data_IF_293131977035
#
_entry.id   IF_293131977035
#
_cell.length_a   1.000
_cell.length_b   1.000
_cell.length_c   1.000
_cell.angle_alpha   90.00
_cell.angle_beta   90.00
_cell.angle_gamma   90.00
#
_symmetry.space_group_name_H-M   'P 1'
#
loop_
_entity.id
_entity.type
_entity.pdbx_description
1 polymer ?
#
# COMPACT_ATOMS: atom_id res chain seq x y z
N UNK A 1 -3.68 -9.98 -14.26
CA UNK A 1 -2.63 -10.36 -15.18
C UNK A 1 -1.08 -9.69 -14.23
N UNK A 2 -0.41 -10.24 -14.22
CA UNK A 2 0.97 -10.46 -13.70
C UNK A 2 1.58 -9.28 -14.36
N UNK A 3 1.74 -8.24 -13.83
CA UNK A 3 3.50 -6.96 -13.81
C UNK A 3 4.31 -7.63 -13.83
N UNK A 4 4.70 -8.64 -12.02
CA UNK A 4 5.78 -9.36 -12.23
C UNK A 4 5.43 -10.63 -11.73
N UNK A 5 5.36 -11.82 -12.53
CA UNK A 5 5.51 -13.39 -12.42
C UNK A 5 5.75 -13.67 -10.64
N UNK A 6 4.85 -14.19 -9.82
CA UNK A 6 5.65 -15.17 -9.06
C UNK A 6 6.71 -15.52 -8.93
N UNK A 7 7.85 -15.65 -8.79
CA UNK A 7 8.98 -16.51 -8.91
C UNK A 7 8.40 -18.17 -8.34
N UNK A 8 8.92 -19.48 -8.90
CA UNK A 8 8.76 -20.87 -8.58
C UNK A 8 8.92 -21.19 -6.99
N UNK A 9 10.14 -20.50 -6.41
CA UNK A 9 10.09 -20.27 -4.47
C UNK A 9 10.18 -18.76 -4.59
N UNK A 10 9.20 -18.17 -3.74
CA UNK A 10 9.15 -16.86 -2.95
C UNK A 10 10.53 -17.09 -1.74
N UNK A 11 10.74 -15.99 -2.20
CA UNK A 11 11.79 -15.01 -0.99
C UNK A 11 11.00 -14.38 -0.01
N UNK A 12 11.91 -14.56 0.89
CA UNK A 12 11.33 -12.83 1.51
C UNK A 12 10.74 -11.75 1.28
N UNK A 13 9.32 -11.30 1.66
CA UNK A 13 9.48 -10.35 0.82
C UNK A 13 10.11 -9.05 1.01
N UNK A 14 10.41 -8.78 2.59
CA UNK A 14 11.30 -7.79 2.67
C UNK A 14 10.65 -6.26 2.55
N UNK A 15 11.62 -5.41 2.75
CA UNK A 15 10.99 -4.35 3.23
C UNK A 15 11.69 -3.35 1.61
N UNK A 16 12.31 -3.95 0.54
CA UNK A 16 13.26 -3.50 -1.00
C UNK A 16 12.64 -4.31 -1.37
N UNK A 17 12.42 -5.34 -2.03
CA UNK A 17 12.09 -6.17 -2.89
C UNK A 17 10.39 -6.48 -2.89
N UNK A 18 10.11 -6.46 -4.33
CA UNK A 18 9.05 -7.34 -4.16
C UNK A 18 8.78 -8.82 -5.12
N UNK A 19 8.15 -9.52 -4.85
CA UNK A 19 8.08 -10.81 -5.36
C UNK A 19 7.35 -11.34 -6.41
N UNK A 20 6.53 -10.37 -6.57
CA UNK A 20 5.79 -10.42 -7.25
C UNK A 20 4.67 -8.39 -7.25
N UNK A 21 4.07 -8.39 -8.58
CA UNK A 21 2.94 -8.19 -8.77
C UNK A 21 1.58 -7.93 -9.52
N UNK A 22 0.51 -8.08 -8.98
CA UNK A 22 -0.32 -8.83 -9.66
C UNK A 22 -1.88 -7.48 -9.93
N UNK A 23 -2.24 -7.76 -11.09
CA UNK A 23 -3.35 -6.64 -11.40
C UNK A 23 -4.50 -6.94 -11.73
N UNK A 24 -5.77 -6.66 -11.47
CA UNK A 24 -7.08 -6.98 -12.20
C UNK A 24 -7.79 -5.54 -11.74
N UNK A 25 -8.43 -5.10 -13.13
CA UNK A 25 -8.83 -3.76 -13.16
C UNK A 25 -7.71 -2.70 -12.38
N UNK A 26 -8.47 -2.19 -11.24
CA UNK A 26 -8.19 -1.05 -10.79
C UNK A 26 -7.38 -1.91 -9.32
N UNK A 27 -7.76 -3.03 -8.95
CA UNK A 27 -6.79 -3.86 -7.86
C UNK A 27 -5.46 -4.24 -8.10
N UNK A 28 -4.35 -4.12 -7.17
CA UNK A 28 -3.42 -4.75 -7.46
C UNK A 28 -3.17 -5.26 -5.59
N UNK A 29 -2.05 -6.88 -6.16
CA UNK A 29 -1.82 -7.57 -4.97
C UNK A 29 -0.86 -7.63 -5.00
N UNK A 30 0.34 -7.50 -4.25
CA UNK A 30 1.61 -7.39 -3.99
C UNK A 30 2.20 -8.15 -2.60
N UNK A 31 3.23 -8.92 -2.65
CA UNK A 31 3.83 -8.83 -1.57
C UNK A 31 3.76 -8.26 -0.15
N UNK A 32 4.50 -7.01 -0.20
CA UNK A 32 4.65 -5.82 0.41
C UNK A 32 3.75 -4.55 0.04
N UNK A 33 4.18 -3.52 0.94
CA UNK A 33 3.81 -2.12 0.13
C UNK A 33 4.79 -1.03 -0.99
N UNK A 34 6.09 -1.99 -1.06
CA UNK A 34 7.23 -1.37 -1.68
C UNK A 34 6.78 -0.77 -3.28
N UNK A 35 5.66 -1.35 -3.38
CA UNK A 35 5.32 -0.52 -5.15
C UNK A 35 3.78 0.03 -5.06
N UNK A 36 3.49 0.20 -3.70
CA UNK A 36 1.83 0.70 -3.68
C UNK A 36 1.98 1.94 -4.06
N UNK A 37 2.85 2.82 -4.28
CA UNK A 37 2.71 4.10 -4.51
C UNK A 37 3.12 4.63 -6.06
N UNK A 38 3.81 3.03 -6.63
CA UNK A 38 4.25 3.09 -8.22
C UNK A 38 2.56 2.47 -9.10
N UNK A 39 2.15 1.99 -7.97
CA UNK A 39 0.68 1.60 -8.40
C UNK A 39 -0.24 2.69 -8.87
N UNK A 40 -0.73 3.12 -7.84
CA UNK A 40 -0.98 4.85 -7.63
C UNK A 40 -1.27 5.55 -8.85
N UNK A 41 0.26 5.77 -9.35
CA UNK A 41 0.40 6.68 -9.86
C UNK A 41 -0.05 6.03 -11.94
N UNK A 42 -0.50 4.96 -11.46
CA UNK A 42 -0.80 4.31 -12.95
C UNK A 42 -2.58 4.21 -13.11
N UNK A 43 -2.90 4.60 -12.04
CA UNK A 43 -4.52 4.71 -12.02
C UNK A 43 -4.71 6.03 -12.13
N UNK A 44 -3.86 6.94 -11.82
CA UNK A 44 -4.01 8.39 -11.00
C UNK A 44 -3.57 9.55 -11.49
N UNK A 45 -4.39 10.34 -11.79
CA UNK A 45 -3.83 11.97 -12.59
C UNK A 45 -3.02 13.28 -11.34
N UNK A 46 -1.94 13.38 -11.18
CA UNK A 46 -1.02 13.95 -10.22
C UNK A 46 -1.51 15.24 -9.95
N UNK A 47 -2.34 15.79 -11.06
CA UNK A 47 -2.22 16.80 -11.33
C UNK A 47 -3.90 17.09 -10.04
N UNK A 48 -4.25 16.18 -9.65
CA UNK A 48 -5.73 16.45 -8.88
C UNK A 48 -5.40 15.56 -7.69
N UNK A 49 -6.14 15.34 -6.68
CA UNK A 49 -6.17 15.17 -5.26
C UNK A 49 -6.91 13.90 -5.06
N UNK A 50 -6.68 13.11 -4.28
CA UNK A 50 -7.53 11.74 -3.89
C UNK A 50 -7.47 11.56 -2.22
N UNK A 51 -8.86 11.33 -2.18
CA UNK A 51 -8.57 10.86 -0.10
C UNK A 51 -7.63 9.54 -0.38
N UNK A 52 -7.31 9.41 0.37
CA UNK A 52 -6.68 8.39 1.08
C UNK A 52 -6.94 7.22 2.68
N UNK A 53 -7.30 5.83 2.23
CA UNK A 53 -7.89 5.57 3.04
C UNK A 53 -6.46 4.18 3.18
N UNK A 54 -5.60 4.50 4.76
CA UNK A 54 -4.53 3.09 4.86
C UNK A 54 -5.32 2.26 6.00
N UNK A 55 -5.16 0.92 5.99
CA UNK A 55 -6.24 0.08 6.43
C UNK A 55 -4.60 -0.55 6.78
N UNK A 56 -3.52 -1.05 7.93
CA UNK A 56 -2.31 -1.38 8.21
C UNK A 56 -2.65 -1.69 9.72
N UNK A 57 -1.53 -2.48 10.09
CA UNK A 57 -1.27 -2.88 11.62
C UNK A 57 -0.28 -1.59 11.94
N UNK A 58 0.50 -1.00 10.86
CA UNK A 58 1.36 0.03 11.02
C UNK A 58 1.09 1.87 10.15
N UNK A 59 1.75 2.81 10.32
CA UNK A 59 1.06 3.74 9.08
C UNK A 59 2.20 4.02 8.29
N UNK A 60 3.45 3.48 7.96
CA UNK A 60 4.40 3.25 7.15
C UNK A 60 4.84 4.70 6.55
N UNK A 61 4.74 5.65 7.96
CA UNK A 61 5.32 7.22 7.42
C UNK A 61 6.41 7.19 8.05
N UNK A 62 7.41 6.54 7.69
CA UNK A 62 8.83 7.19 8.22
C UNK A 62 9.23 8.11 7.04
N UNK A 63 9.71 9.33 7.98
CA UNK A 63 10.01 10.67 7.09
C UNK A 63 10.73 10.34 6.02
N UNK A 64 10.64 11.21 4.49
CA UNK A 64 11.49 10.77 3.57
C UNK A 64 12.67 11.74 3.62
N UNK A 65 13.86 10.96 2.94
CA UNK A 65 14.76 11.72 3.00
C UNK A 65 14.98 13.23 2.17
N UNK A 66 15.52 13.95 3.15
CA UNK A 66 15.63 15.43 2.54
C UNK A 66 15.81 15.95 1.01
N UNK A 67 16.16 14.35 0.38
CA UNK A 67 16.82 14.81 -1.20
C UNK A 67 15.66 13.86 -1.76
N UNK A 68 14.55 12.98 -1.94
CA UNK A 68 14.09 12.59 -2.96
C UNK A 68 13.53 13.54 -3.78
N UNK A 69 13.16 14.36 -4.34
CA UNK A 69 12.77 15.60 -5.12
C UNK A 69 13.86 15.94 -6.01
N UNK A 70 15.11 15.94 -5.14
CA UNK A 70 16.19 16.51 -5.79
C UNK A 70 16.76 15.06 -6.64
N UNK A 71 17.11 14.23 -5.81
CA UNK A 71 17.64 13.01 -6.53
C UNK A 71 17.11 12.62 -7.54
N UNK A 72 15.82 12.83 -7.50
CA UNK A 72 14.84 12.59 -8.83
C UNK A 72 14.67 13.44 -10.01
N UNK A 73 15.16 14.42 -9.85
CA UNK A 73 15.18 16.05 -10.79
C UNK A 73 17.16 15.52 -11.07
N UNK A 74 18.16 15.29 -10.65
CA UNK A 74 19.50 15.11 -10.50
C UNK A 74 19.34 13.56 -11.53
N UNK A 75 18.19 12.82 -11.73
CA UNK A 75 18.61 11.39 -12.07
C UNK A 75 17.47 11.31 -13.44
N UNK A 76 16.81 12.55 -13.51
CA UNK A 76 15.64 13.13 -14.85
C UNK A 76 14.61 11.68 -15.01
N UNK A 77 14.38 11.40 -13.53
CA UNK A 77 13.01 10.51 -13.10
C UNK A 77 11.87 11.38 -13.41
N UNK A 78 11.08 10.94 -13.79
CA UNK A 78 9.75 11.32 -14.16
C UNK A 78 8.89 9.81 -13.72
N UNK A 79 7.81 9.91 -12.26
CA UNK A 79 7.45 8.63 -11.52
C UNK A 79 6.30 8.34 -12.46
N UNK A 80 5.65 9.30 -13.36
CA UNK A 80 4.86 8.65 -14.11
C UNK A 80 4.73 7.58 -14.96
N UNK A 81 5.73 7.43 -14.93
CA UNK A 81 6.42 6.84 -17.04
C UNK A 81 7.35 6.00 -16.87
N UNK A 82 7.91 5.85 -15.41
CA UNK A 82 8.82 4.74 -15.07
C UNK A 82 7.89 3.44 -15.56
N UNK A 83 8.55 2.42 -15.94
CA UNK A 83 8.59 0.78 -15.60
C UNK A 83 8.44 0.42 -13.85
N UNK A 84 8.02 -0.62 -13.95
CA UNK A 84 7.83 -1.01 -12.69
C UNK A 84 9.17 -1.72 -11.88
N UNK A 85 9.86 -2.24 -12.88
CA UNK A 85 11.59 -2.50 -12.86
C UNK A 85 12.46 -1.22 -12.75
N UNK A 86 12.28 -0.20 -13.41
CA UNK A 86 12.47 0.90 -13.06
C UNK A 86 12.51 1.61 -11.98
N UNK A 87 11.36 1.64 -11.23
CA UNK A 87 11.06 2.07 -10.00
C UNK A 87 11.67 1.39 -8.90
N UNK A 88 11.41 0.15 -8.77
CA UNK A 88 11.75 -1.05 -7.65
C UNK A 88 13.42 -0.87 -7.72
N UNK A 89 14.01 -0.08 -8.85
CA UNK A 89 15.81 0.18 -8.74
C UNK A 89 15.95 1.60 -8.49
N UNK A 90 15.32 2.52 -8.29
CA UNK A 90 15.56 3.66 -7.95
C UNK A 90 16.11 3.37 -6.52
N UNK A 91 17.37 4.51 -6.05
CA UNK A 91 18.06 4.73 -5.62
C UNK A 91 18.07 5.67 -4.87
N UNK A 92 18.43 6.22 -3.66
CA UNK A 92 18.66 7.12 -3.03
C UNK A 92 20.34 7.75 -3.32
N UNK A 93 20.41 8.91 -3.29
CA UNK A 93 22.09 8.99 -3.31
C UNK A 93 22.85 9.91 -1.82
N UNK A 94 23.68 8.65 -0.88
CA UNK A 94 23.14 9.14 0.40
C UNK A 94 24.59 10.79 0.30
N UNK A 95 24.17 11.46 0.90
CA UNK A 95 24.76 13.00 1.20
C UNK A 95 26.38 12.57 1.54
N UNK A 96 26.37 11.84 2.30
CA UNK A 96 27.75 11.68 2.84
C UNK A 96 28.96 9.87 2.34
N UNK A 97 28.08 9.36 1.50
CA UNK A 97 28.54 8.16 1.14
C UNK A 97 28.00 7.68 -0.32
N UNK A 98 29.02 8.46 -1.16
CA UNK A 98 29.17 8.16 -2.60
C UNK A 98 28.66 6.35 -3.38
N UNK A 99 28.88 5.15 -2.04
CA UNK A 99 28.38 4.23 -2.30
C UNK A 99 27.56 3.36 -1.52
N UNK A 100 26.67 3.91 -0.87
CA UNK A 100 25.24 3.12 -0.43
C UNK A 100 24.14 3.51 -1.29
N UNK A 101 23.80 2.46 -2.01
CA UNK A 101 22.63 2.35 -2.50
C UNK A 101 21.73 1.52 -1.92
N UNK A 102 20.65 2.90 -1.41
CA UNK A 102 19.50 2.89 -0.36
C UNK A 102 18.40 2.93 -1.35
N UNK A 103 17.63 1.50 -1.25
CA UNK A 103 15.99 2.22 -2.04
C UNK A 103 15.30 3.03 -1.51
N UNK A 104 15.01 3.85 -3.05
CA UNK A 104 14.07 5.17 -3.07
C UNK A 104 12.99 5.26 -2.44
N UNK A 105 11.99 3.79 -2.60
CA UNK A 105 10.59 3.67 -1.99
C UNK A 105 11.75 2.47 -1.63
N UNK A 106 10.61 2.21 -0.23
CA UNK A 106 10.34 1.22 0.62
C UNK A 106 9.03 1.01 1.33
N UNK A 107 8.60 -0.45 1.53
CA UNK A 107 7.68 -0.86 2.05
C UNK A 107 6.68 0.46 3.77
N UNK A 108 7.88 1.64 4.02
CA UNK A 108 7.70 2.28 5.27
C UNK A 108 8.09 3.58 4.99
N UNK A 109 8.10 3.98 3.94
CA UNK A 109 8.51 5.44 3.59
C UNK A 109 7.93 5.90 2.02
N UNK A 110 7.48 4.89 1.07
CA UNK A 110 6.26 5.12 0.12
C UNK A 110 5.07 6.66 -0.18
N UNK A 111 4.93 6.35 1.02
CA UNK A 111 3.30 7.09 1.40
C UNK A 111 3.95 8.82 1.23
N UNK A 112 5.27 8.77 2.73
CA UNK A 112 5.62 10.05 2.83
C UNK A 112 6.15 10.44 1.57
N UNK A 113 7.30 9.76 1.10
CA UNK A 113 8.01 9.84 -0.17
C UNK A 113 7.46 10.08 -1.52
N UNK A 114 6.34 9.55 -1.86
CA UNK A 114 5.06 10.46 -2.73
C UNK A 114 4.50 11.66 -2.30
N UNK A 115 4.39 12.03 -1.13
CA UNK A 115 3.60 13.04 -0.98
C UNK A 115 4.83 14.31 -1.17
N UNK A 116 5.75 14.03 -0.44
CA UNK A 116 7.10 15.01 -0.91
C UNK A 116 7.22 15.60 -2.09
N UNK A 117 6.88 14.26 -2.99
CA UNK A 117 7.44 14.63 -4.68
C UNK A 117 5.90 15.65 -5.11
N UNK A 118 5.09 14.75 -4.97
CA UNK A 118 3.98 15.86 -4.93
C UNK A 118 2.62 15.92 -4.03
N UNK A 119 3.34 17.21 -3.48
CA UNK A 119 2.66 17.31 -1.99
C UNK A 119 0.69 17.58 -2.26
N UNK A 120 0.34 18.05 -3.46
CA UNK A 120 -1.00 17.63 -3.49
C UNK A 120 -1.95 16.69 -4.02
N UNK A 121 -1.02 15.33 -4.02
CA UNK A 121 -1.70 14.26 -4.76
C UNK A 121 -2.82 13.64 -3.76
N UNK A 122 -2.21 13.67 -2.20
CA UNK A 122 -3.32 13.52 -0.88
C UNK A 122 -4.30 14.16 -0.71
N UNK A 123 -5.23 14.02 -0.92
CA UNK A 123 -5.93 14.64 -0.14
C UNK A 123 -6.78 14.45 1.23
N UNK A 124 -8.04 14.27 2.15
CA UNK A 124 -8.23 14.35 3.22
C UNK A 124 -7.77 12.65 3.63
N UNK A 125 -6.38 12.15 4.40
CA UNK A 125 -6.36 10.64 5.08
C UNK A 125 -6.68 10.41 6.17
N UNK A 126 -7.21 8.95 5.71
CA UNK A 126 -7.54 7.96 6.71
C UNK A 126 -6.97 6.96 7.24
N UNK A 127 -6.27 6.62 8.24
CA UNK A 127 -5.84 5.70 9.23
C UNK A 127 -6.63 4.76 9.75
N UNK A 128 -6.34 3.52 9.93
CA UNK A 128 -7.01 2.10 9.83
C UNK A 128 -6.37 1.68 10.56
N UNK A 129 -5.47 1.82 11.95
CA UNK A 129 -4.06 1.78 12.54
C UNK A 129 -4.08 1.04 13.68
N UNK A 130 -3.21 0.23 13.97
CA UNK A 130 -2.98 -0.87 15.51
C UNK A 130 -2.40 -0.17 16.52
N UNK A 131 -0.65 0.01 15.59
CA UNK A 131 0.20 0.16 16.31
C UNK A 131 0.29 1.57 17.07
N UNK A 132 0.76 2.12 17.90
CA UNK A 132 0.67 3.52 18.37
C UNK A 132 1.80 4.29 17.75
N UNK A 133 1.62 5.36 16.59
CA UNK A 133 2.77 5.78 16.56
C UNK A 133 2.80 6.98 16.68
N UNK A 134 4.16 7.80 17.19
CA UNK A 134 4.16 9.74 17.11
C UNK A 134 2.81 9.87 16.03
N UNK A 135 2.66 10.80 16.82
CA UNK A 135 1.84 11.86 15.95
C UNK A 135 2.17 12.28 14.37
N UNK A 136 1.41 12.32 13.48
CA UNK A 136 2.04 12.74 12.01
C UNK A 136 1.36 13.58 11.59
N UNK A 137 1.55 14.54 10.88
CA UNK A 137 0.62 15.71 10.67
C UNK A 137 -0.01 15.05 9.16
N UNK A 138 0.83 14.09 8.13
CA UNK A 138 -0.24 13.50 7.55
C UNK A 138 -1.16 12.77 7.89
N UNK A 139 -1.66 12.58 9.10
CA UNK A 139 -2.99 11.64 9.11
C UNK A 139 -4.05 12.84 9.45
N UNK A 140 -4.80 13.25 9.33
CA UNK A 140 -6.28 13.64 9.48
C UNK A 140 -7.20 13.55 10.43
N UNK A 141 -7.32 11.73 9.93
CA UNK A 141 -8.48 11.07 10.66
C UNK A 141 -7.83 9.45 11.46
N UNK A 142 -7.93 9.04 12.25
CA UNK A 142 -7.45 7.77 12.77
C UNK A 142 -8.66 7.04 13.83
N UNK A 143 -8.57 5.93 13.21
CA UNK A 143 -10.13 5.19 13.34
C UNK A 143 -10.31 3.84 13.83
N UNK A 144 -10.99 3.08 13.71
CA UNK A 144 -11.12 1.58 14.35
C UNK A 144 -11.99 1.57 12.78
N UNK A 145 -11.52 0.32 12.87
CA UNK A 145 -11.72 -1.13 11.67
C UNK A 145 -13.44 -0.50 11.52
N UNK A 146 -14.35 -0.97 12.52
CA UNK A 146 -15.94 -0.55 12.31
C UNK A 146 -16.41 0.58 12.26
N UNK A 147 -15.13 1.44 12.24
CA UNK A 147 -15.56 2.94 11.48
C UNK A 147 -15.59 2.58 9.94
N UNK A 148 -14.47 2.11 9.78
CA UNK A 148 -14.40 1.92 8.26
C UNK A 148 -15.61 1.05 7.57
N UNK A 149 -15.84 -0.05 8.51
CA UNK A 149 -16.88 -1.00 8.01
C UNK A 149 -17.84 -0.26 7.59
N UNK A 150 -18.36 0.69 8.77
CA UNK A 150 -19.70 1.27 8.28
C UNK A 150 -19.79 2.74 7.83
N UNK A 151 -18.29 3.38 7.50
CA UNK A 151 -18.20 4.85 7.08
C UNK A 151 -17.67 4.94 5.73
N UNK A 152 -16.92 3.95 5.07
CA UNK A 152 -16.32 4.10 3.83
C UNK A 152 -17.46 4.67 3.21
N UNK A 153 -18.78 3.82 2.36
CA UNK A 153 -19.23 4.82 1.85
C UNK A 153 -19.68 6.31 1.93
N UNK A 154 -19.93 6.35 2.77
CA UNK A 154 -20.05 7.53 3.06
C UNK A 154 -19.08 8.97 3.09
N UNK A 155 -17.96 8.29 3.48
CA UNK A 155 -16.59 9.06 3.40
C UNK A 155 -16.57 9.54 1.84
N UNK A 156 -16.47 8.14 0.93
CA UNK A 156 -16.10 8.25 -0.07
C UNK A 156 -17.55 8.94 -1.16
N UNK A 157 -18.68 9.02 -0.64
CA UNK A 157 -20.00 9.81 -1.59
C UNK A 157 -19.81 10.85 -0.85
N UNK A 158 -19.27 11.80 0.53
CA UNK A 158 -18.95 12.84 0.90
C UNK A 158 -17.72 13.88 0.08
N UNK A 159 -16.28 12.72 -0.56
CA UNK A 159 -15.39 13.50 -1.39
C UNK A 159 -15.75 14.01 -2.05
N UNK A 160 -14.81 15.52 -2.63
CA UNK A 160 -14.65 15.49 -3.75
C UNK A 160 -13.80 15.03 -4.94
N UNK A 161 -13.18 14.22 -4.15
CA UNK A 161 -11.51 13.46 -4.90
C UNK A 161 -11.97 12.43 -5.15
N UNK A 162 -11.07 11.75 -5.86
CA UNK A 162 -11.02 10.05 -6.11
C UNK A 162 -10.40 9.98 -4.96
N UNK A 163 -10.79 8.30 -4.99
CA UNK A 163 -10.27 7.61 -3.67
C UNK A 163 -9.20 6.31 -3.72
N UNK A 164 -8.29 6.37 -3.03
CA UNK A 164 -7.05 5.60 -2.73
C UNK A 164 -7.14 4.81 -2.16
N UNK A 165 -7.50 3.10 -1.88
CA UNK A 165 -7.64 2.40 -0.87
C UNK A 165 -5.92 1.54 -0.77
N UNK A 166 -5.32 1.68 0.29
CA UNK A 166 -4.58 0.92 0.56
C UNK A 166 -4.41 -0.16 1.84
N UNK A 167 -4.21 -1.50 1.54
CA UNK A 167 -4.75 -2.42 2.54
C UNK A 167 -3.62 -3.25 2.61
N UNK A 168 -3.20 -3.38 4.14
CA UNK A 168 -2.19 -4.35 4.15
C UNK A 168 -3.05 -5.69 5.09
N UNK A 169 -2.90 -6.48 4.41
CA UNK A 169 -3.24 -7.98 5.51
C UNK A 169 -3.01 -8.18 6.58
N UNK A 170 -2.03 -7.59 7.22
CA UNK A 170 -0.81 -8.12 8.03
C UNK A 170 -1.90 -7.24 9.73
N UNK A 171 -3.18 -6.29 9.15
CA UNK A 171 -3.64 -5.42 10.07
C UNK A 171 -4.84 -6.79 10.67
N UNK A 172 -5.02 -8.09 10.16
CA UNK A 172 -5.84 -9.29 10.49
C UNK A 172 -5.24 -10.27 11.64
N UNK A 173 -3.43 -9.48 11.61
CA UNK A 173 -2.54 -10.37 12.47
C UNK A 173 -1.99 -9.78 13.83
N UNK A 174 -1.87 -10.73 14.79
CA UNK A 174 -0.62 -10.09 15.57
C UNK A 174 0.27 -10.76 15.81
N UNK A 175 1.73 -10.24 16.35
CA UNK A 175 2.97 -11.01 16.41
C UNK A 175 2.74 -11.28 18.17
N UNK A 176 2.39 -10.52 18.96
CA UNK A 176 2.34 -10.38 20.58
C UNK A 176 2.77 -11.66 21.51
N UNK A 177 2.67 -12.64 20.54
CA UNK A 177 2.58 -14.47 21.36
C UNK A 177 2.69 -14.94 20.49
N UNK A 178 3.61 -14.99 19.62
CA UNK A 178 3.85 -15.58 18.12
C UNK A 178 2.96 -15.19 17.01
N UNK A 179 2.72 -15.26 16.10
CA UNK A 179 1.90 -15.18 14.96
C UNK A 179 0.57 -15.81 14.78
N UNK A 180 -0.70 -15.02 15.03
CA UNK A 180 -1.96 -15.53 14.77
C UNK A 180 -2.93 -14.36 14.55
N UNK A 181 -3.80 -14.97 13.70
CA UNK A 181 -5.18 -14.18 12.94
C UNK A 181 -5.92 -13.48 14.48
N UNK A 182 -6.20 -12.69 14.25
CA UNK A 182 -6.85 -12.05 15.49
C UNK A 182 -8.34 -11.13 14.77
N UNK A 183 -8.64 -11.24 14.07
CA UNK A 183 -10.39 -11.00 13.17
C UNK A 183 -10.64 -12.26 12.26
N UNK A 184 -12.08 -12.53 12.44
CA UNK A 184 -12.55 -13.90 11.89
C UNK A 184 -12.04 -13.78 10.21
N UNK A 185 -12.71 -14.78 9.36
CA UNK A 185 -12.81 -14.40 8.06
C UNK A 185 -13.81 -14.02 7.65
N UNK A 186 -15.00 -13.89 8.46
CA UNK A 186 -15.83 -12.92 8.04
C UNK A 186 -15.67 -11.61 8.46
N UNK A 187 -15.15 -11.02 9.17
CA UNK A 187 -14.58 -9.91 9.45
C UNK A 187 -13.69 -9.23 7.87
N UNK A 188 -12.43 -10.81 7.39
CA UNK A 188 -12.18 -10.63 6.13
C UNK A 188 -12.66 -9.78 5.17
N UNK A 189 -14.13 -10.71 4.96
CA UNK A 189 -15.17 -10.68 3.67
C UNK A 189 -16.34 -9.69 4.10
N UNK A 190 -16.02 -9.18 5.25
CA UNK A 190 -17.18 -7.78 5.54
C UNK A 190 -15.87 -6.71 4.67
N UNK A 191 -14.90 -6.33 5.17
CA UNK A 191 -13.97 -5.58 4.32
C UNK A 191 -13.89 -5.67 3.05
N UNK A 192 -13.90 -6.88 2.20
CA UNK A 192 -13.41 -7.69 0.94
C UNK A 192 -15.08 -6.67 0.10
N UNK A 193 -16.32 -7.03 0.92
CA UNK A 193 -17.87 -6.58 0.27
C UNK A 193 -17.94 -4.70 0.81
N UNK A 194 -17.39 -4.38 1.63
CA UNK A 194 -17.24 -2.98 1.70
C UNK A 194 -16.60 -1.89 0.72
N UNK A 195 -15.28 -3.01 0.16
CA UNK A 195 -14.73 -2.46 -0.70
C UNK A 195 -15.44 -2.77 -2.43
N UNK A 196 -15.78 -3.71 -2.57
CA UNK A 196 -16.97 -3.94 -3.45
C UNK A 196 -17.98 -3.42 -4.06
N UNK A 197 -18.59 -3.15 -3.05
CA UNK A 197 -19.60 -1.70 -2.57
C UNK A 197 -19.76 -0.75 -2.87
N UNK A 198 -18.34 -0.42 -2.92
CA UNK A 198 -17.79 1.00 -3.09
C UNK A 198 -16.52 1.36 -4.20
N UNK A 199 -16.79 0.03 -5.24
CA UNK A 199 -15.58 0.17 -5.93
C UNK A 199 -16.02 1.55 -7.48
N UNK A 200 -16.96 1.74 -7.56
CA UNK A 200 -17.41 3.24 -8.16
C UNK A 200 -16.80 4.34 -8.33
N UNK A 201 -16.12 4.52 -6.95
CA UNK A 201 -15.82 5.70 -6.29
C UNK A 201 -14.26 5.50 -6.20
N UNK A 202 -13.30 4.35 -5.90
CA UNK A 202 -12.45 3.93 -5.63
C UNK A 202 -11.38 4.12 -6.76
N UNK A 203 -10.80 4.68 -6.94
CA UNK A 203 -9.64 4.90 -8.35
C UNK A 203 -8.61 3.94 -8.45
N UNK A 204 -7.81 3.07 -7.27
CA UNK A 204 -7.18 2.21 -7.28
C UNK A 204 -7.00 1.79 -5.35
N UNK A 205 -6.79 0.12 -6.01
CA UNK A 205 -6.77 -0.17 -4.42
C UNK A 205 -5.83 -1.57 -4.32
N UNK A 206 -4.26 -1.00 -3.50
CA UNK A 206 -3.41 -2.14 -2.73
C UNK A 206 -4.08 -2.60 -2.16
N UNK A 207 -3.16 -4.21 -1.92
CA UNK A 207 -3.38 -4.75 -1.39
C UNK A 207 -2.07 -5.96 -0.84
N UNK A 208 -1.26 -5.58 0.06
CA UNK A 208 0.06 -5.62 0.38
C UNK A 208 -0.66 -7.51 1.49
N UNK A 209 0.26 -8.11 0.89
CA UNK A 209 0.25 -9.12 2.12
C UNK A 209 1.54 -9.60 3.00
N UNK A 210 2.17 -9.08 3.22
CA UNK A 210 3.28 -8.72 4.77
C UNK A 210 3.30 -10.28 4.99
N UNK A 211 4.07 -11.08 4.40
CA UNK A 211 3.76 -12.35 4.96
C UNK A 211 4.94 -12.67 6.44
N UNK A 212 5.85 -12.35 6.47
CA UNK A 212 6.34 -11.53 7.63
C UNK A 212 5.68 -11.90 8.60
N UNK A 213 4.76 -10.27 8.86
CA UNK A 213 3.86 -10.11 9.64
C UNK A 213 2.83 -10.74 9.82
N UNK A 214 2.46 -11.83 8.95
CA UNK A 214 1.27 -12.52 8.92
C UNK A 214 1.79 -13.84 9.74
N UNK A 215 3.66 -14.34 9.92
CA UNK A 215 4.03 -15.68 10.36
C UNK A 215 3.96 -16.83 9.19
N UNK A 216 3.73 -15.99 7.90
CA UNK A 216 4.46 -16.41 6.45
C UNK A 216 3.57 -16.56 5.68
N UNK A 217 4.16 -16.88 4.26
CA UNK A 217 3.28 -16.83 2.94
C UNK A 217 1.75 -17.90 3.10
N UNK A 218 1.85 -19.32 3.87
CA UNK A 218 0.81 -19.74 4.20
C UNK A 218 -0.63 -19.06 4.39
N UNK A 219 -0.15 -18.32 5.82
CA UNK A 219 -1.17 -17.49 6.49
C UNK A 219 -1.74 -16.08 5.49
N UNK A 220 -0.66 -15.42 4.86
CA UNK A 220 -0.65 -14.29 3.93
C UNK A 220 -2.10 -14.69 2.61
N UNK A 221 -1.30 -15.97 2.02
CA UNK A 221 -1.98 -16.72 1.45
C UNK A 221 -3.50 -17.11 1.35
N UNK A 222 -3.65 -17.52 2.89
CA UNK A 222 -4.50 -17.98 3.15
C UNK A 222 -5.82 -17.20 3.31
N UNK A 223 -5.33 -15.73 3.57
CA UNK A 223 -6.21 -14.47 4.09
C UNK A 223 -6.43 -13.70 2.14
N UNK A 224 -5.52 -13.76 1.55
CA UNK A 224 -5.65 -13.69 0.02
C UNK A 224 -7.07 -14.14 -0.66
N UNK A 225 -7.24 -15.24 -0.31
CA UNK A 225 -7.58 -16.37 -0.60
C UNK A 225 -8.92 -15.64 -0.43
N UNK A 226 -9.66 -15.32 0.47
CA UNK A 226 -10.56 -14.99 1.05
C UNK A 226 -10.86 -13.68 0.41
N UNK A 227 -9.92 -12.50 0.43
CA UNK A 227 -10.33 -11.86 -0.43
C UNK A 227 -10.62 -11.75 -1.95
N UNK A 228 -9.58 -12.20 -2.46
CA UNK A 228 -9.84 -12.86 -4.04
C UNK A 228 -11.01 -13.26 -4.23
N UNK A 229 -11.27 -13.97 -3.98
CA UNK A 229 -13.01 -14.79 -3.58
C UNK A 229 -14.24 -13.84 -3.36
N UNK A 230 -13.39 -12.55 -2.54
CA UNK A 230 -15.06 -11.45 -2.61
C UNK A 230 -14.90 -10.42 -3.90
N UNK A 231 -13.57 -9.85 -4.16
CA UNK A 231 -13.08 -9.01 -4.90
C UNK A 231 -13.38 -9.97 -6.45
N UNK A 232 -13.95 -11.09 -6.74
CA UNK A 232 -12.99 -11.95 -7.89
C UNK A 232 -12.00 -11.27 -8.62
N UNK A 233 -10.77 -11.26 -7.84
CA UNK A 233 -9.39 -11.04 -8.42
C UNK A 233 -8.93 -11.94 -9.94
N UNK A 234 -8.98 -13.76 -9.43
CA UNK A 234 -8.70 -14.69 -9.89
C UNK A 234 -7.10 -14.73 -10.70
N UNK A 235 -6.64 -14.69 -8.88
CA UNK A 235 -5.34 -14.51 -8.68
C UNK A 235 -5.37 -16.05 -8.68
N UNK A 236 -4.27 -16.81 -9.47
CA UNK A 236 -3.87 -17.99 -9.34
C UNK A 236 -2.44 -18.28 -8.48
N UNK A 237 -2.97 -18.26 -7.56
CA UNK A 237 -2.35 -18.39 -5.78
C UNK A 237 -1.67 -20.00 -5.64
#
# INVERSE_FOLDING_TARGET
MWIKEKPQQLLDSGSTTANFLYKKGKVYVMDNHLCAAWCWLQETDITKSYDFYHIDRHNDLLYPIPSIKEDLLNDNVDLEKITFEEYVELNENHPEELNIKAPLFRWDNYILNLNEVYPNFFGTTHFITKEPYPENEFIDWEYKIEDFLNSLHHWLKDSKNGGIVNLDIDFFYSNSKGYYQIYSDELIRKVGNVLVENMDKIDVITIALSPECCGGWENAFKTMKILDEVLDLGMEM
#
